data_IF_175311613656
#
_entry.id   IF_175311613656
#
_cell.length_a   1.000
_cell.length_b   1.000
_cell.length_c   1.000
_cell.angle_alpha   90.00
_cell.angle_beta   90.00
_cell.angle_gamma   90.00
#
_symmetry.space_group_name_H-M   'P 1'
#
loop_
_entity.id
_entity.type
_entity.pdbx_description
1 polymer ?
#
# COMPACT_ATOMS: atom_id res chain seq x y z
N UNK A 1 3.73 22.55 21.67
CA UNK A 1 4.50 22.83 20.19
C UNK A 1 6.07 22.89 20.10
N UNK A 2 6.79 23.35 21.82
CA UNK A 2 8.20 22.90 21.56
C UNK A 2 8.96 21.61 21.38
N UNK A 3 8.41 20.90 22.16
CA UNK A 3 8.69 19.42 22.59
C UNK A 3 8.20 18.89 20.87
N UNK A 4 7.17 19.06 20.28
CA UNK A 4 7.01 18.09 19.21
C UNK A 4 7.93 18.87 18.44
N UNK A 5 8.59 19.95 18.01
CA UNK A 5 9.45 20.53 17.16
C UNK A 5 10.93 19.81 17.43
N UNK A 6 11.11 19.62 19.11
CA UNK A 6 12.58 19.30 19.30
C UNK A 6 12.40 17.64 18.99
N UNK A 7 11.19 16.85 19.41
CA UNK A 7 11.09 15.52 18.58
C UNK A 7 11.35 15.62 17.22
N UNK A 8 10.64 16.21 16.23
CA UNK A 8 10.98 16.08 14.82
C UNK A 8 12.31 16.52 14.81
N UNK A 9 13.01 17.50 15.08
CA UNK A 9 14.67 17.69 15.07
C UNK A 9 15.51 16.28 15.41
N UNK A 10 15.14 15.57 16.00
CA UNK A 10 15.45 14.06 16.24
C UNK A 10 15.73 12.96 15.40
N UNK A 11 14.29 13.21 14.25
CA UNK A 11 14.40 12.44 12.99
C UNK A 11 14.86 12.94 11.87
N UNK A 12 15.09 14.32 11.81
CA UNK A 12 16.34 14.90 10.79
C UNK A 12 17.88 14.65 11.09
N UNK A 13 17.83 14.04 12.31
CA UNK A 13 19.42 14.38 12.26
C UNK A 13 20.08 12.41 12.37
N UNK A 14 18.09 11.72 12.28
CA UNK A 14 18.56 10.19 11.88
C UNK A 14 19.11 9.86 10.89
N UNK A 15 19.99 9.50 10.35
CA UNK A 15 21.11 8.64 9.43
C UNK A 15 20.40 7.85 9.12
N UNK A 16 18.62 7.97 7.79
CA UNK A 16 18.04 7.02 7.59
C UNK A 16 18.11 6.24 5.98
N UNK A 17 18.70 4.96 6.18
CA UNK A 17 18.60 4.19 4.56
C UNK A 17 17.48 4.60 3.82
N UNK A 18 18.03 5.69 3.06
CA UNK A 18 17.40 6.09 2.06
C UNK A 18 17.70 5.05 0.64
N UNK A 19 16.63 3.78 0.26
CA UNK A 19 17.03 3.39 -1.00
C UNK A 19 15.96 3.73 -1.92
N UNK A 20 16.63 4.96 -3.26
CA UNK A 20 16.16 5.41 -4.01
C UNK A 20 16.90 4.70 -5.28
N UNK A 21 15.58 4.26 -6.53
CA UNK A 21 16.26 3.49 -7.60
C UNK A 21 15.19 3.93 -8.67
N UNK A 22 15.46 3.78 -10.23
CA UNK A 22 14.71 4.55 -11.02
C UNK A 22 13.61 3.61 -11.49
N UNK A 23 12.30 3.90 -11.50
CA UNK A 23 10.96 3.11 -11.65
C UNK A 23 11.48 2.48 -12.34
N UNK A 24 10.69 1.03 -12.27
CA UNK A 24 11.24 -0.15 -13.28
C UNK A 24 9.80 0.42 -14.48
N UNK A 25 10.04 -0.18 -15.88
CA UNK A 25 9.40 0.18 -16.55
C UNK A 25 8.64 0.87 -17.27
N UNK A 26 8.52 1.88 -16.59
CA UNK A 26 7.81 2.91 -17.16
C UNK A 26 6.71 3.36 -15.82
N UNK A 27 5.95 4.57 -16.49
CA UNK A 27 4.83 4.95 -15.62
C UNK A 27 3.67 3.79 -15.33
N UNK A 28 3.40 2.88 -16.21
CA UNK A 28 2.02 2.03 -16.51
C UNK A 28 3.10 0.49 -15.46
N UNK A 29 3.78 0.79 -15.92
CA UNK A 29 4.16 -0.33 -14.60
C UNK A 29 4.56 0.14 -13.14
N UNK A 30 5.08 1.36 -12.65
CA UNK A 30 4.73 1.56 -11.68
C UNK A 30 3.05 1.68 -11.09
N UNK A 31 2.33 2.01 -12.45
CA UNK A 31 0.69 1.91 -11.78
C UNK A 31 0.60 0.66 -11.68
N UNK A 32 0.62 -0.20 -11.96
CA UNK A 32 0.33 -1.81 -11.87
C UNK A 32 0.78 -2.11 -10.86
N UNK A 33 1.82 -1.90 -10.35
CA UNK A 33 2.95 -2.17 -9.22
C UNK A 33 1.96 -1.46 -7.90
N UNK A 34 1.66 -0.30 -7.66
CA UNK A 34 0.93 0.44 -6.81
C UNK A 34 -0.57 0.07 -6.55
N UNK A 35 -0.98 0.03 -8.06
CA UNK A 35 -2.55 -0.51 -7.80
C UNK A 35 -2.60 -1.66 -6.91
N UNK A 36 -2.06 -2.90 -7.47
CA UNK A 36 -1.86 -4.14 -6.67
C UNK A 36 -1.55 -3.96 -5.08
N UNK A 37 -0.74 -2.99 -4.76
CA UNK A 37 -0.48 -2.85 -3.16
C UNK A 37 -1.75 -2.11 -2.35
N UNK A 38 -2.61 -1.07 -3.34
CA UNK A 38 -3.78 -0.14 -2.52
C UNK A 38 -5.40 -1.26 -3.00
N UNK A 39 -5.53 -2.59 -3.56
CA UNK A 39 -6.31 -2.96 -4.35
C UNK A 39 -6.28 -4.53 -4.23
N UNK A 40 -5.21 -5.38 -4.47
CA UNK A 40 -5.29 -6.67 -3.79
C UNK A 40 -5.81 -6.62 -2.03
N UNK A 41 -6.38 -7.67 -1.46
CA UNK A 41 -6.54 -8.26 -0.03
C UNK A 41 -4.72 -9.15 0.25
N UNK A 42 -5.02 -9.75 1.19
CA UNK A 42 -3.45 -10.76 1.98
C UNK A 42 -3.25 -11.22 0.82
N UNK A 43 -3.89 -12.18 -0.27
CA UNK A 43 -3.22 -13.10 -1.00
C UNK A 43 -3.94 -12.86 -1.95
N UNK A 44 -4.04 -13.48 -3.45
CA UNK A 44 -4.55 -13.27 -4.43
C UNK A 44 -4.69 -14.96 -4.81
N UNK A 45 -6.27 -14.69 -5.74
CA UNK A 45 -6.97 -16.53 -5.69
C UNK A 45 -6.16 -17.83 -6.30
N UNK A 46 -5.28 -16.79 -7.30
CA UNK A 46 -4.78 -17.92 -8.05
C UNK A 46 -3.12 -18.81 -6.77
N UNK A 47 -3.32 -17.89 -6.01
CA UNK A 47 -2.24 -18.66 -5.23
C UNK A 47 -3.08 -19.90 -3.83
N UNK A 48 -4.23 -19.83 -4.06
CA UNK A 48 -5.16 -20.82 -2.93
C UNK A 48 -4.83 -22.35 -3.93
N UNK A 49 -4.35 -23.18 -3.65
CA UNK A 49 -4.17 -24.22 -4.50
C UNK A 49 -5.09 -25.69 -3.68
N UNK A 50 -5.82 -25.04 -2.79
CA UNK A 50 -6.59 -26.54 -2.35
C UNK A 50 -7.38 -26.03 -1.13
N UNK A 51 -8.19 -26.34 -0.77
CA UNK A 51 -9.24 -26.14 0.40
C UNK A 51 -9.60 -27.57 0.75
N UNK A 52 -9.70 -27.88 1.83
CA UNK A 52 -10.89 -28.98 3.07
C UNK A 52 -11.60 -28.09 3.78
N UNK A 53 -12.69 -28.89 4.18
CA UNK A 53 -12.89 -28.36 5.67
C UNK A 53 -12.31 -28.18 6.42
N UNK A 54 -11.31 -28.36 7.02
CA UNK A 54 -10.22 -28.05 8.21
C UNK A 54 -8.96 -27.72 7.37
N UNK A 55 -8.86 -27.46 6.37
CA UNK A 55 -7.50 -26.39 5.95
C UNK A 55 -7.32 -25.97 4.49
N UNK A 56 -6.25 -24.98 4.68
CA UNK A 56 -6.49 -24.29 3.52
C UNK A 56 -4.80 -24.62 2.85
N UNK A 57 -4.30 -24.76 1.62
CA UNK A 57 -3.06 -25.19 1.26
C UNK A 57 -2.99 -23.56 0.16
N UNK A 58 -2.00 -22.73 0.41
CA UNK A 58 -1.48 -21.63 -0.53
C UNK A 58 -0.01 -21.46 -0.88
N UNK A 59 0.13 -20.93 -2.26
CA UNK A 59 1.49 -20.69 -2.16
C UNK A 59 1.75 -19.81 -1.71
N UNK A 60 3.40 -19.70 -1.31
CA UNK A 60 3.50 -18.21 -1.16
C UNK A 60 5.57 -18.50 -1.25
N UNK A 61 6.05 -17.03 -0.94
CA UNK A 61 7.59 -16.68 -1.59
C UNK A 61 8.15 -16.83 -0.48
N UNK A 62 9.25 -17.72 -0.23
CA UNK A 62 10.06 -17.52 0.99
C UNK A 62 11.56 -16.74 0.08
N UNK A 63 11.31 -16.01 0.81
CA UNK A 63 12.35 -14.91 0.88
C UNK A 63 13.48 -14.97 1.83
N UNK A 64 13.41 -15.91 2.55
CA UNK A 64 14.46 -16.27 3.24
C UNK A 64 15.34 -17.20 2.48
N UNK A 65 14.66 -18.21 1.83
CA UNK A 65 15.52 -19.12 1.05
C UNK A 65 15.23 -19.02 -0.43
N UNK A 66 15.82 -17.62 -0.85
CA UNK A 66 16.17 -17.46 -2.41
C UNK A 66 14.90 -17.28 -3.30
N UNK A 67 14.00 -16.74 -2.33
CA UNK A 67 12.89 -16.46 -3.57
C UNK A 67 11.98 -17.45 -3.76
N UNK A 68 12.30 -18.79 -3.28
CA UNK A 68 11.40 -20.00 -4.30
C UNK A 68 10.17 -19.42 -3.64
N UNK A 69 9.30 -20.41 -5.11
CA UNK A 69 7.47 -20.73 -4.50
C UNK A 69 7.57 -21.75 -3.96
N UNK A 70 6.87 -22.32 -2.79
CA UNK A 70 6.53 -22.81 -1.87
C UNK A 70 5.26 -22.68 -1.36
N UNK A 71 4.46 -24.48 -1.15
CA UNK A 71 3.36 -24.64 -0.60
C UNK A 71 3.46 -24.36 0.86
N UNK A 72 2.45 -24.10 1.16
CA UNK A 72 1.86 -24.18 3.33
C UNK A 72 0.60 -24.24 3.06
N UNK A 73 0.18 -24.89 4.02
CA UNK A 73 -1.06 -25.92 4.29
C UNK A 73 -0.96 -25.32 5.97
N UNK A 74 -2.20 -24.72 6.38
CA UNK A 74 -3.03 -24.43 7.72
C UNK A 74 -4.03 -24.43 7.68
N UNK A 75 -4.68 -24.75 9.22
CA UNK A 75 -5.78 -25.30 9.50
C UNK A 75 -6.74 -23.70 8.65
N UNK A 76 -7.94 -24.30 8.71
CA UNK A 76 -8.76 -22.81 7.89
C UNK A 76 -9.23 -22.03 9.19
N UNK A 77 -9.23 -21.88 10.34
CA UNK A 77 -9.13 -21.33 11.74
C UNK A 77 -7.61 -20.21 11.55
N UNK A 78 -6.54 -20.68 11.45
CA UNK A 78 -5.66 -20.39 11.70
C UNK A 78 -5.32 -19.60 10.05
N UNK A 79 -5.77 -19.75 8.79
CA UNK A 79 -5.91 -19.00 7.67
C UNK A 79 -6.40 -17.83 8.09
N UNK A 80 -7.93 -18.12 8.15
CA UNK A 80 -8.70 -16.56 8.87
C UNK A 80 -8.05 -15.96 9.85
N UNK A 81 -7.90 -16.37 10.84
CA UNK A 81 -7.26 -15.53 11.51
C UNK A 81 -5.89 -14.88 11.07
N UNK A 82 -5.00 -15.25 10.29
CA UNK A 82 -4.26 -14.74 9.55
C UNK A 82 -4.56 -13.93 8.55
N UNK A 83 -5.66 -13.95 7.86
CA UNK A 83 -6.37 -13.41 6.95
C UNK A 83 -7.11 -11.79 7.39
N UNK A 84 -7.31 -11.95 8.48
CA UNK A 84 -8.13 -11.29 9.27
C UNK A 84 -7.01 -9.72 9.64
N UNK A 85 -5.97 -10.07 9.50
CA UNK A 85 -5.08 -8.81 10.05
C UNK A 85 -4.78 -8.35 9.11
N UNK A 86 -5.35 -8.76 7.67
CA UNK A 86 -5.22 -7.94 6.59
C UNK A 86 -6.55 -6.92 6.44
N UNK A 87 -7.53 -7.10 7.02
CA UNK A 87 -8.71 -6.39 7.46
C UNK A 87 -8.92 -5.15 8.66
N UNK A 88 -8.26 -3.93 7.89
CA UNK A 88 -8.43 -2.73 8.09
C UNK A 88 -9.88 -2.96 9.26
N UNK A 89 -9.52 -2.43 10.41
CA UNK A 89 -11.12 -1.79 11.32
C UNK A 89 -12.16 -1.00 11.01
N UNK A 90 -12.92 -0.51 11.22
CA UNK A 90 -13.91 0.10 11.11
C UNK A 90 -13.38 1.74 11.62
N UNK A 91 -13.70 2.59 10.27
CA UNK A 91 -13.20 4.05 10.27
C UNK A 91 -11.95 4.19 9.85
N UNK A 92 -10.69 3.12 9.23
CA UNK A 92 -9.82 3.34 8.90
C UNK A 92 -9.78 2.90 7.26
N UNK A 93 -8.90 3.77 6.52
CA UNK A 93 -9.12 3.67 5.37
C UNK A 93 -7.78 3.37 4.85
N UNK A 94 -7.69 2.52 3.54
CA UNK A 94 -6.45 1.68 2.67
C UNK A 94 -5.18 2.74 2.25
N UNK A 95 -6.33 3.81 2.03
CA UNK A 95 -4.91 4.81 1.35
C UNK A 95 -5.32 6.45 1.86
N UNK A 96 -4.53 6.83 2.66
CA UNK A 96 -4.39 8.32 3.39
C UNK A 96 -3.42 9.03 2.58
N UNK A 97 -4.07 10.61 2.15
CA UNK A 97 -3.47 10.69 1.37
C UNK A 97 -3.27 12.37 2.67
N UNK A 98 -1.76 12.83 2.44
CA UNK A 98 -1.20 13.64 3.07
C UNK A 98 -0.46 14.69 2.53
N UNK A 99 -0.11 16.27 3.15
CA UNK A 99 0.63 17.13 2.40
C UNK A 99 -0.94 18.36 1.03
N UNK A 100 -0.40 18.47 0.08
CA UNK A 100 -1.61 18.94 -0.85
C UNK A 100 -2.37 18.15 -1.06
N UNK A 101 -2.35 16.85 -0.69
CA UNK A 101 -3.67 16.01 -1.19
C UNK A 101 -4.39 15.19 -0.01
N UNK A 102 -4.16 16.10 1.30
CA UNK A 102 -4.72 15.41 3.06
C UNK A 102 -6.00 16.39 2.13
N UNK A 103 -7.32 15.50 3.11
CA UNK A 103 -8.56 15.73 2.66
C UNK A 103 -9.37 17.18 3.05
N UNK A 104 -8.15 17.95 4.31
CA UNK A 104 -8.76 19.20 4.59
C UNK A 104 -7.91 20.29 3.69
N UNK A 105 -7.21 20.16 2.76
CA UNK A 105 -6.88 21.26 1.95
C UNK A 105 -6.63 20.90 0.89
N UNK A 106 -7.02 19.44 0.00
CA UNK A 106 -7.32 19.22 -1.41
C UNK A 106 -7.94 19.97 -2.20
N UNK A 107 -8.98 20.74 -1.65
CA UNK A 107 -9.81 21.32 -2.37
C UNK A 107 -8.92 22.59 -3.25
N UNK A 108 -8.73 22.89 -2.02
CA UNK A 108 -7.38 24.45 -2.27
C UNK A 108 -6.25 24.69 -2.95
N UNK A 109 -5.44 23.40 -2.37
CA UNK A 109 -4.32 23.33 -3.09
C UNK A 109 -4.08 22.33 -3.97
N UNK A 110 -4.92 21.53 -4.47
CA UNK A 110 -4.58 20.51 -5.98
C UNK A 110 -4.97 21.83 -6.84
N UNK A 111 -5.77 22.56 -7.16
CA UNK A 111 -5.94 23.44 -8.03
C UNK A 111 -4.16 24.46 -8.68
N UNK A 112 -3.92 24.86 -7.47
CA UNK A 112 -2.97 25.81 -7.30
C UNK A 112 -1.59 24.44 -7.52
N UNK A 113 -1.66 23.73 -7.54
CA UNK A 113 -0.40 22.54 -7.67
C UNK A 113 -0.60 22.62 -9.24
N UNK A 114 -1.86 22.06 -10.03
CA UNK A 114 -2.07 21.93 -11.31
C UNK A 114 -1.88 23.51 -12.12
N UNK A 115 -2.12 24.55 -11.76
CA UNK A 115 -1.56 25.96 -12.20
C UNK A 115 -0.23 25.90 -12.10
N UNK A 116 0.43 26.05 -10.90
CA UNK A 116 1.60 26.34 -11.35
C UNK A 116 2.26 24.75 -11.95
N UNK A 117 1.54 23.62 -12.86
CA UNK A 117 2.53 22.78 -13.32
C UNK A 117 2.25 22.96 -15.11
N UNK A 118 1.40 24.31 -15.24
CA UNK A 118 0.85 24.07 -16.58
C UNK A 118 -0.18 23.04 -17.17
N UNK A 119 -0.97 22.98 -16.03
CA UNK A 119 -2.06 21.29 -16.56
C UNK A 119 -3.28 21.46 -16.05
N UNK A 120 -4.13 21.52 -17.72
CA UNK A 120 -5.68 22.24 -17.66
C UNK A 120 -6.05 21.13 -16.33
N UNK A 121 -6.99 21.93 -15.57
CA UNK A 121 -8.07 20.83 -14.75
C UNK A 121 -8.57 19.75 -15.69
N UNK A 122 -8.36 18.39 -14.92
CA UNK A 122 -9.15 17.76 -15.39
C UNK A 122 -10.68 17.76 -15.52
N UNK A 123 -11.29 17.07 -16.82
CA UNK A 123 -12.93 16.97 -17.01
C UNK A 123 -13.38 16.66 -15.56
N UNK A 124 -14.84 17.26 -15.41
CA UNK A 124 -15.48 16.88 -13.94
C UNK A 124 -16.06 15.96 -14.24
N UNK A 125 -16.08 14.73 -13.13
CA UNK A 125 -16.53 13.70 -13.68
C UNK A 125 -18.18 13.57 -13.84
N UNK A 126 -18.66 12.94 -15.01
CA UNK A 126 -19.93 12.73 -15.28
C UNK A 126 -20.71 12.01 -13.89
N UNK A 127 -21.92 12.83 -13.64
CA UNK A 127 -22.58 12.03 -12.02
C UNK A 127 -23.13 10.73 -12.67
#
# INVERSE_FOLDING_TARGET
>A
ERAFAAWLRTLFRHEWVVYVKPPFGGPSHVLHYLARYTHRVAISNHRLIAMTDDHVTFQWKDYRQGRQVRLMTLSAEEFLRRFCLHVLPKGFVRIRFYGFLAARCRTDALPRCRHALGANPPPVPAA
#
